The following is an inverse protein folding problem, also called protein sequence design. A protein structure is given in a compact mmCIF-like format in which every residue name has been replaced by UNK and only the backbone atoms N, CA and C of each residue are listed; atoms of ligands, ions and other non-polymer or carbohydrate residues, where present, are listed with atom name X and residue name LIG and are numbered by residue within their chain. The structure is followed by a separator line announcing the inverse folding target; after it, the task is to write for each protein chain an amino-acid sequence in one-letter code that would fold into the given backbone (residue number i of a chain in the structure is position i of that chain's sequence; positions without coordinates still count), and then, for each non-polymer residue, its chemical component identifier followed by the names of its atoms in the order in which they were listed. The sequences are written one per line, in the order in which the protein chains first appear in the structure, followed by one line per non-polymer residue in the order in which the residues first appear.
data_IF_213106174389
#
_entry.id   IF_213106174389
#
_cell.length_a   1.000
_cell.length_b   1.000
_cell.length_c   1.000
_cell.angle_alpha   90.00
_cell.angle_beta   90.00
_cell.angle_gamma   90.00
#
_symmetry.space_group_name_H-M   'P 1'
#
loop_
_entity.id
_entity.type
_entity.pdbx_description
1 polymer ?
#
# COMPACT_ATOMS: atom_id res chain seq x y z
N UNK A 1 -28.88 28.61 -70.12
CA UNK A 1 -28.40 28.70 -69.01
C UNK A 1 -28.96 27.12 -67.68
N UNK A 2 -28.46 26.50 -67.69
CA UNK A 2 -28.79 25.37 -66.91
C UNK A 2 -28.56 25.75 -65.35
N UNK A 3 -29.34 25.86 -64.34
CA UNK A 3 -28.77 25.99 -62.54
C UNK A 3 -28.88 24.22 -62.52
N UNK A 4 -28.05 24.18 -61.71
CA UNK A 4 -27.53 22.75 -60.65
C UNK A 4 -27.80 23.06 -59.35
N UNK A 5 -29.14 22.37 -58.68
CA UNK A 5 -28.83 22.53 -57.57
C UNK A 5 -27.98 21.60 -56.96
N UNK A 6 -27.41 22.06 -55.84
CA UNK A 6 -26.81 20.84 -55.13
C UNK A 6 -27.38 20.78 -53.65
N UNK A 7 -27.99 19.62 -53.71
CA UNK A 7 -28.76 19.12 -52.14
C UNK A 7 -27.41 18.75 -51.54
N UNK A 8 -27.12 19.54 -50.36
CA UNK A 8 -25.86 18.73 -49.44
C UNK A 8 -27.15 18.03 -48.04
N UNK A 9 -26.60 16.75 -48.08
CA UNK A 9 -27.56 15.79 -47.20
C UNK A 9 -26.43 16.06 -46.02
N UNK A 10 -27.02 16.60 -45.04
CA UNK A 10 -26.48 16.63 -43.82
C UNK A 10 -26.36 14.98 -42.67
N UNK A 11 -25.56 14.48 -42.92
CA UNK A 11 -25.37 13.23 -42.09
C UNK A 11 -25.29 13.37 -40.29
N UNK A 12 -26.47 13.33 -39.59
CA UNK A 12 -26.61 13.61 -38.18
C UNK A 12 -25.95 12.15 -37.77
N UNK A 13 -25.07 12.28 -37.35
CA UNK A 13 -24.36 11.13 -36.32
C UNK A 13 -24.93 11.39 -35.18
N UNK A 14 -25.94 10.13 -34.75
CA UNK A 14 -26.07 9.97 -33.19
C UNK A 14 -25.27 10.16 -32.14
N UNK A 15 -25.23 11.53 -31.69
CA UNK A 15 -24.29 11.71 -30.46
C UNK A 15 -25.04 10.49 -29.34
N UNK A 16 -24.53 9.47 -29.13
CA UNK A 16 -25.22 8.30 -27.55
C UNK A 16 -24.51 9.35 -26.48
N UNK A 17 -25.50 10.24 -26.15
CA UNK A 17 -25.23 11.01 -24.62
C UNK A 17 -25.05 9.95 -24.19
N UNK A 18 -23.99 9.34 -23.10
CA UNK A 18 -24.26 8.69 -21.93
C UNK A 18 -24.86 9.46 -20.99
N UNK A 19 -26.01 8.19 -20.89
CA UNK A 19 -26.61 8.49 -19.64
C UNK A 19 -25.99 9.18 -18.11
N UNK A 20 -25.89 10.55 -17.43
CA UNK A 20 -25.48 10.94 -16.42
C UNK A 20 -25.62 9.87 -15.38
N UNK A 21 -24.43 8.61 -14.48
CA UNK A 21 -24.58 8.18 -13.79
C UNK A 21 -25.01 8.68 -12.57
N UNK A 22 -25.24 7.70 -11.06
CA UNK A 22 -25.85 7.87 -10.16
C UNK A 22 -24.72 7.97 -9.63
N UNK A 23 -24.60 9.32 -8.38
CA UNK A 23 -23.29 9.26 -7.49
C UNK A 23 -24.00 8.69 -6.01
N UNK A 24 -22.62 7.79 -5.53
CA UNK A 24 -23.12 7.36 -4.22
C UNK A 24 -21.95 8.33 -3.35
N UNK A 25 -21.94 8.22 -2.33
CA UNK A 25 -21.04 9.00 -1.52
C UNK A 25 -19.71 7.69 -0.98
N UNK A 26 -18.55 8.35 -0.42
CA UNK A 26 -17.14 7.59 -0.66
C UNK A 26 -17.78 7.09 1.02
N UNK A 27 -18.48 7.61 2.07
CA UNK A 27 -19.03 6.93 3.30
C UNK A 27 -20.08 6.02 3.33
N UNK A 28 -20.75 5.58 2.29
CA UNK A 28 -21.90 5.05 1.68
C UNK A 28 -21.25 3.24 2.32
N UNK A 29 -21.97 2.83 3.48
CA UNK A 29 -22.06 1.00 3.52
C UNK A 29 -21.76 0.52 2.35
N UNK A 30 -22.25 0.80 1.36
CA UNK A 30 -21.56 -0.42 0.78
C UNK A 30 -20.06 -0.01 0.12
N UNK A 31 -19.69 0.29 0.29
CA UNK A 31 -18.02 1.17 -0.03
C UNK A 31 -17.43 0.64 0.91
N UNK A 32 -16.14 -0.08 0.88
CA UNK A 32 -15.50 -0.12 2.38
C UNK A 32 -14.39 0.58 1.65
N UNK A 33 -13.21 0.56 2.50
CA UNK A 33 -11.99 1.06 2.81
C UNK A 33 -10.91 0.12 3.84
N UNK A 34 -9.74 -0.18 3.16
CA UNK A 34 -9.06 -0.76 3.93
C UNK A 34 -8.03 0.13 3.47
N UNK A 35 -7.16 0.48 5.21
CA UNK A 35 -6.06 1.01 5.03
C UNK A 35 -6.35 1.50 6.47
N UNK A 36 -5.50 3.05 6.58
CA UNK A 36 -5.65 4.36 7.88
C UNK A 36 -6.42 5.39 6.62
N UNK A 37 -7.61 5.51 7.32
CA UNK A 37 -8.94 6.34 6.56
C UNK A 37 -9.31 7.54 7.22
N UNK A 38 -9.58 8.77 7.33
CA UNK A 38 -10.19 9.86 7.39
C UNK A 38 -11.65 9.64 7.08
N UNK A 39 -12.69 9.26 7.46
CA UNK A 39 -14.00 10.26 7.14
C UNK A 39 -13.88 11.47 7.38
N UNK A 40 -14.78 12.85 6.52
CA UNK A 40 -14.36 14.30 6.45
C UNK A 40 -16.30 14.12 6.47
N UNK A 41 -16.38 15.43 6.95
CA UNK A 41 -17.97 16.04 7.77
C UNK A 41 -18.83 15.69 6.31
N UNK A 42 -18.22 16.00 4.79
CA UNK A 42 -18.91 16.15 3.83
C UNK A 42 -19.55 14.73 3.61
N UNK A 43 -19.23 13.46 4.30
CA UNK A 43 -18.99 12.41 3.79
C UNK A 43 -17.61 11.64 2.73
N UNK A 44 -16.77 12.40 2.28
CA UNK A 44 -15.71 11.81 1.50
C UNK A 44 -14.67 11.20 2.31
N UNK A 45 -14.01 10.68 1.95
CA UNK A 45 -12.99 9.62 2.52
C UNK A 45 -11.28 10.10 2.02
N UNK A 46 -10.60 10.08 3.12
CA UNK A 46 -9.26 10.76 2.16
C UNK A 46 -8.32 9.95 3.62
N UNK A 47 -7.04 9.82 2.34
CA UNK A 47 -5.71 8.83 3.20
C UNK A 47 -4.42 9.23 2.03
N UNK A 48 -3.87 8.76 2.58
CA UNK A 48 -1.96 9.16 2.17
C UNK A 48 -1.40 7.70 2.15
N UNK A 49 -1.33 6.72 3.30
CA UNK A 49 -0.46 5.90 3.30
C UNK A 49 -0.91 4.84 1.64
N UNK A 50 -0.01 4.50 1.45
CA UNK A 50 0.41 3.70 0.38
C UNK A 50 -0.07 2.22 0.55
N UNK A 51 -0.89 1.18 -0.56
CA UNK A 51 -1.77 0.22 -0.68
C UNK A 51 -3.47 0.28 -0.12
N UNK A 52 -3.22 0.97 0.68
CA UNK A 52 -4.65 1.66 0.80
C UNK A 52 -6.13 1.37 -0.43
N UNK A 53 -6.95 0.96 0.17
CA UNK A 53 -7.79 0.54 -1.32
C UNK A 53 -9.25 0.32 -0.67
N UNK A 54 -10.24 0.88 -1.85
CA UNK A 54 -11.40 0.95 -1.39
C UNK A 54 -11.79 -0.11 -2.21
N UNK A 55 -13.12 -0.65 -1.94
CA UNK A 55 -13.66 -2.34 -2.69
C UNK A 55 -15.53 -1.71 -2.48
N UNK A 56 -15.48 -2.17 -3.83
CA UNK A 56 -16.95 -2.37 -3.71
C UNK A 56 -17.30 -3.52 -4.59
N UNK A 57 -18.82 -4.00 -4.69
CA UNK A 57 -19.08 -4.86 -5.71
C UNK A 57 -20.22 -3.88 -6.55
N UNK A 58 -20.08 -3.69 -8.14
CA UNK A 58 -21.26 -3.05 -8.70
C UNK A 58 -22.02 -3.97 -10.11
N UNK A 59 -22.71 -3.20 -10.52
CA UNK A 59 -23.72 -3.87 -11.82
C UNK A 59 -23.91 -2.33 -12.82
N UNK A 60 -24.19 -2.66 -13.68
CA UNK A 60 -24.11 -1.92 -14.94
C UNK A 60 -23.51 -1.48 -15.80
N UNK A 61 -22.09 -2.17 -15.62
CA UNK A 61 -21.03 -2.00 -16.58
C UNK A 61 -19.70 -1.21 -16.63
N UNK A 62 -20.05 -0.23 -15.80
CA UNK A 62 -19.75 1.68 -15.52
C UNK A 62 -18.99 1.46 -14.24
N UNK A 63 -17.82 1.66 -13.90
CA UNK A 63 -17.70 2.43 -12.50
C UNK A 63 -16.56 3.61 -12.40
N UNK A 64 -16.47 4.68 -11.76
CA UNK A 64 -15.71 6.27 -11.73
C UNK A 64 -15.48 6.47 -10.22
N UNK A 65 -14.89 7.35 -9.89
CA UNK A 65 -14.76 7.41 -9.02
C UNK A 65 -14.77 9.46 -9.14
N UNK A 66 -14.95 10.10 -8.08
CA UNK A 66 -14.78 11.73 -8.10
C UNK A 66 -13.86 12.19 -7.29
N UNK A 67 -12.86 12.00 -7.05
CA UNK A 67 -11.58 11.96 -6.54
C UNK A 67 -10.67 13.73 -6.46
N UNK A 68 -9.80 13.61 -5.62
CA UNK A 68 -9.25 15.15 -5.61
C UNK A 68 -7.77 14.22 -4.74
N UNK A 69 -6.86 14.98 -5.27
CA UNK A 69 -5.26 14.93 -4.27
C UNK A 69 -4.31 15.76 -4.66
N UNK A 70 -4.09 15.83 -3.48
CA UNK A 70 -2.83 16.91 -3.32
C UNK A 70 -1.68 17.09 -3.94
N UNK A 71 -1.31 16.05 -4.53
CA UNK A 71 -0.03 15.96 -5.39
C UNK A 71 -0.31 15.20 -6.16
N UNK A 72 0.63 13.96 -6.53
CA UNK A 72 0.55 12.62 -7.79
C UNK A 72 0.37 11.42 -7.05
N UNK A 73 -0.55 10.47 -6.98
CA UNK A 73 -0.50 8.83 -7.03
C UNK A 73 -0.78 8.49 -8.15
N UNK A 74 -0.49 7.20 -7.67
CA UNK A 74 -0.88 5.97 -8.93
C UNK A 74 -1.81 5.63 -8.22
N UNK A 75 -2.65 4.72 -9.31
CA UNK A 75 -3.24 3.63 -8.24
C UNK A 75 -3.51 2.38 -9.06
N UNK A 76 -3.44 1.25 -8.80
CA UNK A 76 -4.42 0.13 -9.59
C UNK A 76 -5.54 -0.44 -9.57
N UNK A 77 -6.20 -0.35 -10.63
CA UNK A 77 -7.91 -0.77 -10.77
C UNK A 77 -7.83 -2.41 -10.76
N UNK A 78 -8.52 -2.64 -10.15
CA UNK A 78 -8.31 -4.06 -9.85
C UNK A 78 -10.13 -4.38 -10.51
N UNK A 79 -10.37 -5.44 -11.25
CA UNK A 79 -11.76 -5.85 -11.73
C UNK A 79 -11.77 -7.12 -11.81
N UNK A 80 -12.75 -8.09 -11.05
CA UNK A 80 -12.61 -9.64 -10.53
C UNK A 80 -11.29 -10.16 -10.16
N UNK A 81 -10.54 -9.54 -9.55
CA UNK A 81 -9.26 -10.23 -8.75
C UNK A 81 -7.93 -9.62 -10.21
N UNK A 82 -8.04 -9.13 -11.17
CA UNK A 82 -7.35 -9.15 -12.12
C UNK A 82 -7.05 -7.41 -12.48
N UNK A 83 -5.80 -6.90 -12.07
CA UNK A 83 -5.42 -5.40 -12.54
C UNK A 83 -5.86 -5.53 -13.67
N UNK A 84 -6.91 -4.62 -14.59
CA UNK A 84 -7.07 -3.94 -15.48
C UNK A 84 -6.43 -2.94 -16.04
N UNK A 85 -5.70 -2.30 -15.38
CA UNK A 85 -5.19 -0.45 -15.01
C UNK A 85 -4.75 -0.13 -14.57
N UNK A 86 -3.46 0.41 -14.44
CA UNK A 86 -2.92 1.29 -13.83
C UNK A 86 -3.22 3.03 -13.77
N UNK A 87 -3.27 3.66 -13.30
CA UNK A 87 -3.88 4.97 -13.51
C UNK A 87 -3.32 5.88 -12.70
N UNK A 88 -3.06 7.34 -13.60
CA UNK A 88 -2.69 8.21 -12.33
C UNK A 88 -3.96 9.56 -11.97
N UNK A 89 -3.89 9.44 -10.75
CA UNK A 89 -4.94 10.51 -10.10
C UNK A 89 -3.97 11.73 -8.86
N UNK A 90 -4.60 13.19 -9.75
CA UNK A 90 -3.70 14.29 -9.40
C UNK A 90 -4.73 15.47 -8.97
N UNK A 91 -4.83 16.93 -8.71
CA UNK A 91 -5.17 17.75 -8.65
C UNK A 91 -6.45 18.09 -7.56
N UNK A 92 -6.14 19.41 -6.98
CA UNK A 92 -6.85 19.06 -5.23
C UNK A 92 -8.34 19.79 -6.12
N UNK A 93 -8.92 19.99 -6.98
CA UNK A 93 -10.38 19.85 -7.17
C UNK A 93 -10.69 18.56 -7.21
N UNK A 94 -11.99 18.68 -7.20
CA UNK A 94 -12.75 16.94 -7.67
C UNK A 94 -12.69 16.63 -8.99
N UNK A 95 -12.34 15.77 -8.96
CA UNK A 95 -12.27 15.34 -11.24
C UNK A 95 -13.24 14.04 -11.01
N UNK A 96 -13.17 13.80 -12.01
CA UNK A 96 -14.04 12.40 -12.35
C UNK A 96 -12.90 11.41 -13.02
N UNK A 97 -12.54 10.42 -12.87
CA UNK A 97 -11.66 8.92 -13.01
C UNK A 97 -12.41 7.64 -13.52
N UNK A 98 -12.43 7.76 -14.38
CA UNK A 98 -12.84 6.43 -14.77
C UNK A 98 -12.33 5.10 -14.79
N UNK A 99 -12.96 4.09 -13.59
CA UNK A 99 -12.10 2.70 -13.77
C UNK A 99 -11.98 1.92 -14.35
N UNK A 100 -13.60 1.80 -14.96
CA UNK A 100 -14.01 0.83 -15.72
C UNK A 100 -15.07 0.96 -16.50
N UNK A 101 -15.37 1.13 -18.08
CA UNK A 101 -16.41 0.83 -18.98
C UNK A 101 -16.65 -0.33 -19.56
N UNK A 102 -17.92 -0.49 -20.50
CA UNK A 102 -18.38 -1.36 -21.28
C UNK A 102 -17.74 -3.25 -20.82
N UNK A 103 -18.08 -3.34 -19.72
CA UNK A 103 -18.63 -4.41 -19.13
C UNK A 103 -19.55 -4.78 -19.16
N UNK A 104 -19.96 -6.04 -18.91
CA UNK A 104 -21.27 -6.82 -19.20
C UNK A 104 -22.12 -6.41 -17.67
N UNK A 105 -23.21 -6.13 -17.57
CA UNK A 105 -24.27 -5.49 -16.83
C UNK A 105 -23.83 -6.67 -15.66
N UNK A 106 -23.52 -7.48 -15.13
CA UNK A 106 -23.31 -8.63 -14.25
C UNK A 106 -22.71 -7.92 -13.28
N UNK A 107 -22.98 -8.12 -12.23
CA UNK A 107 -21.95 -8.13 -10.77
C UNK A 107 -20.82 -8.23 -11.16
N UNK A 108 -19.59 -7.16 -10.98
CA UNK A 108 -18.02 -7.10 -10.69
C UNK A 108 -17.98 -6.43 -9.82
N UNK A 109 -16.40 -7.06 -8.76
CA UNK A 109 -15.93 -6.67 -7.81
C UNK A 109 -15.07 -5.60 -8.00
N UNK A 110 -14.99 -4.31 -7.90
CA UNK A 110 -13.82 -3.18 -7.86
C UNK A 110 -13.05 -3.58 -6.62
N UNK A 111 -11.93 -3.42 -6.97
CA UNK A 111 -10.59 -2.79 -5.83
C UNK A 111 -9.98 -1.68 -6.41
N UNK A 112 -10.02 -0.66 -5.83
CA UNK A 112 -9.17 0.30 -6.41
C UNK A 112 -7.81 1.02 -5.13
N UNK A 113 -6.83 0.44 -5.89
CA UNK A 113 -5.67 0.73 -4.90
C UNK A 113 -4.37 1.44 -4.96
N UNK A 114 -3.73 2.28 -3.81
CA UNK A 114 -2.95 3.39 -3.99
C UNK A 114 -1.70 2.69 -3.98
N UNK A 115 -1.18 2.56 -4.88
CA UNK A 115 0.02 2.49 -5.60
C UNK A 115 1.44 2.90 -4.45
N UNK A 116 1.21 4.08 -4.54
CA UNK A 116 2.31 4.95 -4.35
C UNK A 116 2.26 5.26 -2.94
N UNK A 117 3.05 5.87 -2.02
CA UNK A 117 3.64 6.27 -1.15
C UNK A 117 3.30 7.95 -0.56
N UNK A 118 2.88 8.39 1.06
CA UNK A 118 1.98 9.19 1.31
C UNK A 118 2.85 10.72 0.69
N UNK A 119 4.42 10.66 0.67
CA UNK A 119 4.94 11.99 1.02
C UNK A 119 4.69 12.33 -0.75
N UNK A 120 4.10 11.73 -1.69
CA UNK A 120 3.98 12.00 -3.28
C UNK A 120 2.05 12.60 -2.96
N UNK A 121 1.71 12.03 -2.15
CA UNK A 121 0.17 12.53 -2.44
C UNK A 121 -0.96 12.39 -1.22
N UNK A 122 -1.82 12.89 -1.02
CA UNK A 122 -3.16 12.63 -0.17
C UNK A 122 -4.23 12.54 -1.17
N UNK A 123 -4.81 11.41 -1.07
CA UNK A 123 -6.24 11.28 -2.28
C UNK A 123 -7.56 11.31 -1.26
N UNK A 124 -8.41 12.33 -1.57
CA UNK A 124 -9.59 12.68 -1.10
C UNK A 124 -10.65 11.53 -2.10
N UNK A 125 -11.64 10.78 -1.60
CA UNK A 125 -12.66 10.18 -2.48
C UNK A 125 -13.67 10.82 -2.03
N UNK A 126 -14.76 11.46 -3.03
CA UNK A 126 -15.71 12.17 -2.67
C UNK A 126 -16.73 11.39 -3.12
N UNK A 127 -17.03 10.38 -4.02
CA UNK A 127 -18.23 9.92 -4.43
C UNK A 127 -17.40 8.63 -5.43
N UNK A 128 -18.52 8.34 -5.58
CA UNK A 128 -18.39 6.86 -6.74
C UNK A 128 -19.52 6.77 -7.62
N UNK A 129 -19.47 7.25 -9.24
CA UNK A 129 -20.10 7.15 -9.92
C UNK A 129 -20.95 5.73 -10.71
N UNK A 130 -21.68 5.26 -10.70
CA UNK A 130 -22.38 4.23 -11.64
C UNK A 130 -23.12 4.13 -12.36
N UNK A 131 -23.24 3.36 -13.26
CA UNK A 131 -25.07 3.64 -14.11
C UNK A 131 -25.96 3.77 -13.48
N UNK A 132 -26.89 4.49 -14.31
CA UNK A 132 -28.03 5.13 -13.49
C UNK A 132 -29.07 3.83 -12.59
N UNK A 133 -28.69 2.81 -13.50
CA UNK A 133 -29.62 1.35 -12.80
C UNK A 133 -28.81 0.31 -12.45
N UNK A 134 -27.30 0.99 -12.36
CA UNK A 134 -26.65 0.72 -11.15
C UNK A 134 -26.84 0.16 -9.64
N UNK A 135 -26.07 -0.96 -9.06
CA UNK A 135 -26.38 -0.74 -7.68
C UNK A 135 -24.51 -0.75 -6.74
N UNK A 136 -24.35 -0.37 -5.81
CA UNK A 136 -23.23 -0.78 -5.15
C UNK A 136 -23.85 -2.07 -4.09
N UNK A 137 -22.88 -2.79 -4.01
CA UNK A 137 -23.05 -4.01 -2.68
C UNK A 137 -21.83 -3.43 -2.00
N UNK A 138 -21.77 -3.94 -0.09
CA UNK A 138 -20.80 -4.06 0.27
C UNK A 138 -19.63 -5.44 -0.17
N UNK A 139 -18.59 -5.40 -0.08
CA UNK A 139 -17.26 -6.56 -0.23
C UNK A 139 -16.92 -6.77 0.95
N UNK A 140 -17.10 -7.82 1.78
CA UNK A 140 -17.13 -8.21 2.91
C UNK A 140 -15.32 -8.19 3.19
N UNK A 141 -14.66 -7.75 4.37
CA UNK A 141 -13.72 -7.91 4.86
C UNK A 141 -13.39 -9.85 4.97
N UNK A 142 -11.53 -9.69 4.27
CA UNK A 142 -11.13 -10.61 4.40
C UNK A 142 -11.56 -11.26 5.80
N UNK A 143 -11.12 -12.11 6.12
CA UNK A 143 -10.96 -12.84 7.69
C UNK A 143 -9.11 -12.80 8.20
N UNK A 144 -8.68 -12.87 7.61
CA UNK A 144 -7.37 -12.75 8.03
C UNK A 144 -6.89 -10.51 7.98
N UNK A 145 -5.82 -10.19 8.28
CA UNK A 145 -4.97 -8.82 8.11
C UNK A 145 -3.98 -9.10 8.88
N UNK A 146 -3.22 -8.66 7.59
CA UNK A 146 -1.66 -8.20 8.10
C UNK A 146 -1.67 -6.86 8.20
N UNK A 147 -1.02 -6.15 8.97
CA UNK A 147 -0.51 -4.75 9.43
C UNK A 147 0.82 -5.05 9.43
N UNK A 148 1.36 -4.00 8.14
CA UNK A 148 2.94 -4.25 7.98
C UNK A 148 3.55 -2.63 8.19
N UNK A 149 4.27 -2.81 9.06
CA UNK A 149 5.58 -1.49 9.15
C UNK A 149 6.81 -1.42 8.60
N UNK A 150 7.15 -0.76 7.68
CA UNK A 150 8.35 -0.53 6.71
C UNK A 150 9.22 0.94 6.30
N UNK A 151 10.06 0.55 5.63
CA UNK A 151 10.70 1.23 4.46
C UNK A 151 10.23 1.20 3.05
N UNK A 152 11.02 1.72 2.30
CA UNK A 152 10.71 1.50 0.62
C UNK A 152 10.48 0.03 0.40
N UNK A 153 11.34 -1.05 0.68
CA UNK A 153 11.02 -2.76 0.52
C UNK A 153 9.46 -2.59 0.43
N UNK A 154 8.90 -1.94 1.55
CA UNK A 154 7.77 -2.44 2.34
C UNK A 154 6.10 -1.15 1.14
N UNK A 155 6.73 -0.26 1.17
CA UNK A 155 5.73 0.77 0.62
C UNK A 155 5.65 0.13 -1.32
N UNK A 156 7.06 -1.20 -1.89
CA UNK A 156 7.07 -1.46 -2.83
C UNK A 156 7.73 -0.23 -4.23
N UNK A 157 8.61 0.09 -3.47
CA UNK A 157 9.79 1.41 -3.92
C UNK A 157 10.25 0.96 -5.44
N UNK A 158 10.31 1.28 -6.50
CA UNK A 158 11.31 0.69 -7.80
C UNK A 158 10.53 -0.39 -8.18
N UNK A 159 9.34 -1.17 -8.29
CA UNK A 159 8.87 -2.31 -7.99
C UNK A 159 8.69 -2.83 -9.67
N UNK A 160 8.65 -1.77 -10.13
CA UNK A 160 8.29 -1.54 -11.98
C UNK A 160 9.26 -1.25 -12.85
N UNK A 161 10.44 -0.98 -12.03
CA UNK A 161 11.57 -0.60 -12.95
C UNK A 161 12.38 -1.80 -13.24
N UNK A 162 12.83 -1.30 -14.45
CA UNK A 162 13.82 -2.19 -15.11
C UNK A 162 14.80 -2.85 -15.22
N UNK A 163 15.95 -2.62 -14.28
CA UNK A 163 17.47 -2.05 -13.92
C UNK A 163 17.97 -1.38 -12.67
N UNK A 164 18.80 -1.85 -12.51
CA UNK A 164 19.10 -1.60 -10.81
C UNK A 164 19.60 -0.49 -10.57
N UNK A 165 20.24 0.42 -11.60
CA UNK A 165 20.73 1.71 -12.38
C UNK A 165 19.71 2.76 -12.41
N UNK A 166 18.95 2.29 -12.79
CA UNK A 166 18.27 3.86 -13.15
C UNK A 166 17.62 4.07 -12.08
N UNK A 167 17.44 5.40 -12.25
CA UNK A 167 16.67 6.48 -11.20
C UNK A 167 15.25 5.79 -11.26
N UNK A 168 14.77 6.03 -10.04
CA UNK A 168 13.49 6.04 -9.18
C UNK A 168 12.42 6.87 -10.36
N UNK A 169 11.13 6.29 -10.71
CA UNK A 169 10.09 7.35 -10.95
C UNK A 169 8.79 6.75 -10.23
N UNK A 170 7.95 7.93 -10.02
CA UNK A 170 6.81 7.83 -9.13
C UNK A 170 6.05 6.59 -10.01
N UNK A 171 5.98 6.54 -11.16
CA UNK A 171 5.13 5.37 -11.63
C UNK A 171 5.54 4.20 -11.78
N UNK A 172 6.95 3.87 -11.05
CA UNK A 172 7.51 2.69 -11.33
C UNK A 172 7.02 2.37 -9.67
N UNK A 173 6.55 3.04 -8.65
CA UNK A 173 6.21 2.37 -7.44
C UNK A 173 4.63 1.69 -7.41
N UNK A 174 4.86 0.10 -7.12
CA UNK A 174 3.62 -0.35 -7.31
C UNK A 174 3.80 -1.53 -6.18
N UNK A 175 3.29 -1.11 -4.94
CA UNK A 175 2.72 -1.54 -3.89
C UNK A 175 2.31 -3.47 -4.22
N UNK A 176 1.36 -3.84 -5.17
CA UNK A 176 0.36 -4.80 -5.51
C UNK A 176 2.03 -5.63 -5.47
N UNK A 177 3.17 -5.22 -6.00
CA UNK A 177 3.86 -5.79 -6.11
C UNK A 177 4.96 -6.03 -5.52
N UNK A 178 4.67 -5.30 -4.13
CA UNK A 178 5.57 -5.45 -2.70
C UNK A 178 4.93 -6.88 -2.50
N UNK A 179 6.37 -7.50 -1.40
CA UNK A 179 5.91 -8.69 -0.71
C UNK A 179 4.82 -8.66 0.46
N UNK A 180 4.35 -7.41 0.91
CA UNK A 180 3.50 -7.53 1.58
C UNK A 180 1.80 -7.79 0.92
N UNK A 181 1.41 -7.30 0.09
CA UNK A 181 0.31 -7.35 -1.02
C UNK A 181 0.48 -9.31 -1.61
N UNK A 182 1.77 -9.84 -1.83
CA UNK A 182 1.97 -11.23 -2.66
C UNK A 182 1.87 -11.53 -1.50
N UNK A 183 2.24 -12.14 -0.12
CA UNK A 183 1.49 -12.80 1.12
C UNK A 183 0.28 -12.31 1.09
N UNK A 184 -0.19 -11.32 1.26
CA UNK A 184 -2.10 -11.15 1.38
C UNK A 184 -2.86 -11.85 0.69
N UNK A 185 -2.35 -11.92 -0.86
CA UNK A 185 -3.14 -13.03 -1.75
C UNK A 185 -3.03 -14.15 -1.87
N UNK A 186 -1.84 -14.45 -1.16
CA UNK A 186 -1.57 -15.81 -0.61
C UNK A 186 -2.30 -16.41 0.33
N UNK A 187 -2.06 -15.66 1.53
CA UNK A 187 -3.34 -16.00 2.25
C UNK A 187 -4.13 -15.69 2.39
N UNK A 188 -5.14 -15.22 1.39
CA UNK A 188 -6.26 -14.75 1.33
C UNK A 188 -7.27 -13.74 2.12
N UNK A 189 -6.02 -12.68 2.64
CA UNK A 189 -5.88 -11.53 3.89
C UNK A 189 -6.24 -10.46 3.16
N UNK A 190 -6.36 -9.30 3.86
CA UNK A 190 -6.43 -8.20 4.19
C UNK A 190 -5.64 -7.63 4.14
N UNK A 191 -4.87 -6.41 3.76
CA UNK A 191 -3.92 -5.78 4.87
C UNK A 191 -3.47 -4.43 5.38
N UNK A 192 -2.85 -3.75 5.89
CA UNK A 192 -2.10 -2.20 5.78
C UNK A 192 -1.12 -1.89 6.08
N UNK A 193 -0.41 -1.13 5.15
CA UNK A 193 0.76 -0.84 4.48
C UNK A 193 1.31 0.52 5.42
N UNK A 194 2.06 0.68 6.45
CA UNK A 194 2.46 1.79 7.35
C UNK A 194 4.04 1.86 6.79
N UNK A 195 4.63 2.53 5.73
CA UNK A 195 5.84 1.93 5.05
C UNK A 195 6.43 3.63 4.42
N UNK A 196 7.35 4.11 4.60
CA UNK A 196 7.96 5.39 4.25
C UNK A 196 9.30 5.02 3.40
N UNK A 197 9.35 5.45 2.09
CA UNK A 197 11.07 5.14 1.94
C UNK A 197 11.84 5.98 2.42
N UNK A 198 13.29 5.16 2.52
CA UNK A 198 14.35 6.13 3.47
C UNK A 198 14.34 6.17 5.07
N UNK A 199 12.95 6.04 5.30
CA UNK A 199 13.30 6.12 7.15
C UNK A 199 13.66 5.18 7.51
N UNK A 200 14.01 5.38 8.75
CA UNK A 200 14.72 4.17 9.34
C UNK A 200 13.88 4.51 10.92
N UNK A 201 14.10 3.39 11.72
CA UNK A 201 13.60 3.40 12.91
C UNK A 201 14.31 4.65 14.55
N UNK A 202 15.27 4.78 13.78
CA UNK A 202 16.02 6.14 14.49
C UNK A 202 16.60 7.50 13.70
N UNK A 203 17.05 6.37 12.45
CA UNK A 203 17.48 7.53 11.22
C UNK A 203 17.56 7.02 10.13
N UNK A 204 17.10 7.75 9.14
CA UNK A 204 17.35 8.23 8.04
C UNK A 204 17.86 7.58 6.90
N UNK A 205 18.00 7.32 5.78
CA UNK A 205 19.09 7.38 5.27
C UNK A 205 19.98 8.37 4.54
N UNK A 206 20.98 8.70 4.28
CA UNK A 206 22.15 9.37 4.17
C UNK A 206 21.72 10.66 5.21
N UNK A 207 21.35 10.39 6.05
CA UNK A 207 21.29 11.39 7.15
C UNK A 207 22.87 11.39 8.05
N UNK A 208 23.25 13.13 7.99
CA UNK A 208 24.51 12.92 8.84
C UNK A 208 24.73 13.00 10.33
N UNK A 209 23.40 12.84 11.09
CA UNK A 209 23.61 12.11 12.63
C UNK A 209 23.01 11.14 12.38
N UNK A 210 23.35 10.59 13.44
CA UNK A 210 23.04 9.09 14.01
C UNK A 210 21.73 9.34 14.46
N UNK A 211 20.49 10.79 14.36
CA UNK A 211 19.23 10.41 14.82
C UNK A 211 18.33 11.16 13.89
N UNK A 212 17.36 10.75 12.96
CA UNK A 212 16.58 12.03 12.33
C UNK A 212 15.74 12.73 13.08
N UNK A 213 15.14 13.80 12.69
CA UNK A 213 13.90 14.31 13.47
C UNK A 213 12.51 13.74 13.28
N UNK A 214 12.53 13.37 11.95
CA UNK A 214 11.07 12.61 11.30
C UNK A 214 11.56 10.99 11.22
N UNK A 215 11.03 10.11 11.47
CA UNK A 215 11.53 8.58 11.08
C UNK A 215 10.39 8.08 11.59
N UNK A 216 10.53 6.39 11.48
CA UNK A 216 9.44 5.85 11.52
C UNK A 216 8.93 5.77 12.88
N UNK A 217 9.99 5.87 14.06
CA UNK A 217 9.53 5.60 15.63
C UNK A 217 8.62 7.28 15.56
N UNK A 218 8.24 8.44 14.74
CA UNK A 218 7.60 9.44 14.88
C UNK A 218 6.48 9.20 14.17
N UNK A 219 6.53 7.93 13.22
CA UNK A 219 5.19 8.15 12.41
C UNK A 219 4.25 6.99 12.31
N UNK A 220 4.97 5.92 12.72
CA UNK A 220 4.07 5.24 12.54
C UNK A 220 3.01 4.89 13.40
N UNK A 221 2.44 5.68 14.46
CA UNK A 221 1.26 5.76 14.81
C UNK A 221 0.29 6.50 14.62
N UNK A 222 0.56 7.53 13.22
CA UNK A 222 -0.11 8.52 12.91
C UNK A 222 -0.79 7.56 11.65
N UNK A 223 -2.31 8.64 11.43
CA UNK A 223 -3.63 8.00 10.63
C UNK A 223 -3.11 8.59 9.22
N UNK A 224 -1.97 9.20 9.21
CA UNK A 224 -1.77 9.82 7.86
C UNK A 224 -0.02 9.48 7.64
N UNK A 225 0.55 9.11 6.71
CA UNK A 225 2.02 9.18 6.20
C UNK A 225 2.87 10.40 6.46
N UNK A 226 1.75 11.86 5.59
CA UNK A 226 2.79 12.97 5.22
C UNK A 226 1.83 13.74 5.51
N UNK A 227 0.69 14.03 5.42
CA UNK A 227 -0.48 15.14 5.27
C UNK A 227 -0.38 15.54 6.60
N UNK A 228 -0.71 14.69 7.69
CA UNK A 228 -0.82 15.04 8.95
C UNK A 228 -0.77 14.60 10.12
N UNK A 229 -0.14 14.79 11.47
CA UNK A 229 0.16 14.06 12.50
C UNK A 229 -1.06 13.94 13.57
N UNK A 230 -2.30 13.57 13.21
CA UNK A 230 -3.37 12.99 13.89
C UNK A 230 -3.53 11.89 14.20
N UNK A 231 -3.17 11.50 15.16
CA UNK A 231 -3.12 10.17 15.30
C UNK A 231 -3.49 8.80 15.05
N UNK A 232 -3.72 7.67 14.37
CA UNK A 232 -4.43 6.75 14.75
C UNK A 232 -5.22 6.41 15.51
N UNK A 233 -6.73 5.81 15.26
CA UNK A 233 -7.52 5.04 16.24
C UNK A 233 -7.44 3.51 15.97
N UNK A 234 -6.84 2.83 16.93
CA UNK A 234 -6.56 1.57 17.41
C UNK A 234 -7.84 0.90 17.58
N UNK A 235 -8.73 1.57 17.51
CA UNK A 235 -10.23 0.78 18.24
C UNK A 235 -10.71 0.17 16.42
N UNK A 236 -10.04 0.66 15.49
CA UNK A 236 -10.44 -0.15 14.21
C UNK A 236 -10.12 -1.89 14.50
N UNK A 237 -10.55 -2.39 13.81
CA UNK A 237 -10.23 -3.91 13.13
C UNK A 237 -8.70 -4.12 13.13
N UNK A 238 -8.62 -4.63 14.57
CA UNK A 238 -7.38 -5.33 15.10
C UNK A 238 -6.62 -6.43 14.14
N UNK A 239 -5.25 -6.27 13.53
CA UNK A 239 -4.13 -7.18 12.53
C UNK A 239 -4.57 -8.24 13.27
N UNK A 240 -4.16 -9.75 12.59
CA UNK A 240 -4.11 -10.62 13.36
C UNK A 240 -2.58 -11.17 13.73
N UNK A 241 -1.83 -10.79 12.15
CA UNK A 241 -0.31 -10.51 12.50
C UNK A 241 0.25 -9.02 12.40
N UNK A 242 1.34 -8.64 12.56
CA UNK A 242 1.89 -7.15 12.62
C UNK A 242 3.45 -8.00 11.99
N UNK A 243 3.74 -7.28 11.31
CA UNK A 243 5.00 -7.00 10.54
C UNK A 243 5.91 -6.03 10.65
N UNK A 244 7.56 -6.31 10.75
CA UNK A 244 8.14 -4.90 10.93
C UNK A 244 9.34 -5.00 10.20
N UNK A 245 9.31 -4.38 9.21
CA UNK A 245 10.60 -4.74 8.13
C UNK A 245 11.58 -3.38 7.93
N UNK A 246 11.84 -3.00 8.89
CA UNK A 246 12.65 -1.57 9.12
C UNK A 246 14.36 -1.83 10.12
N UNK A 247 15.00 -1.09 9.06
CA UNK A 247 16.57 -0.62 9.62
C UNK A 247 17.80 -0.86 8.76
N UNK A 248 17.47 -1.15 7.19
CA UNK A 248 18.24 -0.65 6.33
C UNK A 248 18.21 0.96 6.06
N UNK A 249 17.84 1.65 6.43
CA UNK A 249 18.29 2.95 5.88
C UNK A 249 18.91 3.64 7.67
N UNK A 250 18.69 2.93 8.79
CA UNK A 250 19.32 3.03 9.91
C UNK A 250 21.83 2.82 9.62
N UNK A 251 20.99 1.93 8.86
CA UNK A 251 22.64 1.05 9.23
C UNK A 251 23.08 1.91 7.53
N UNK A 252 22.45 2.73 7.09
CA UNK A 252 23.44 3.22 5.86
C UNK A 252 24.21 3.74 5.93
N UNK A 253 25.52 4.23 4.89
CA UNK A 253 26.39 4.46 5.00
C UNK A 253 26.60 6.25 5.91
N UNK A 254 27.71 7.06 6.27
CA UNK A 254 27.72 8.48 7.15
C UNK A 254 27.61 8.60 8.57
N UNK A 255 26.30 7.95 8.91
CA UNK A 255 26.14 8.07 10.45
C UNK A 255 26.03 7.64 11.20
N UNK A 256 26.20 5.84 11.49
CA UNK A 256 25.16 4.05 11.56
C UNK A 256 24.98 5.05 13.15
N UNK A 257 24.02 4.68 13.38
CA UNK A 257 23.30 4.41 15.23
C UNK A 257 24.07 3.74 15.62
N UNK A 258 24.33 4.03 17.37
CA UNK A 258 24.59 3.30 18.14
C UNK A 258 23.33 2.04 18.18
N UNK A 259 23.94 0.57 18.09
CA UNK A 259 23.08 -0.51 18.47
C UNK A 259 21.84 -0.16 19.29
N UNK A 260 22.21 -0.31 20.14
CA UNK A 260 21.50 -0.13 21.66
C UNK A 260 20.00 1.07 21.14
N UNK A 261 20.52 1.91 20.70
CA UNK A 261 19.29 3.37 20.51
C UNK A 261 18.75 2.92 19.87
N UNK A 262 18.93 1.93 18.47
CA UNK A 262 17.90 1.07 17.35
C UNK A 262 17.30 0.17 18.25
N UNK A 263 17.84 -0.55 18.90
CA UNK A 263 16.99 -1.90 19.64
C UNK A 263 16.06 -0.71 20.57
N UNK A 264 16.50 -0.25 21.71
CA UNK A 264 15.40 0.73 22.48
C UNK A 264 14.35 1.32 21.69
N UNK A 265 14.85 1.61 20.02
CA UNK A 265 13.32 2.56 19.59
C UNK A 265 12.34 1.52 19.59
N UNK A 266 13.34 -0.29 18.89
CA UNK A 266 12.35 -1.23 18.37
C UNK A 266 11.64 -1.45 19.54
N UNK A 267 12.15 -1.94 20.66
CA UNK A 267 11.08 -2.67 21.37
C UNK A 267 10.15 -1.53 22.18
N UNK A 268 10.35 0.08 21.68
CA UNK A 268 9.22 0.36 21.92
C UNK A 268 8.11 1.05 21.36
N UNK A 269 8.53 0.33 19.83
CA UNK A 269 7.33 0.50 18.94
C UNK A 269 6.84 -1.07 19.39
N UNK A 270 7.57 -2.57 20.19
CA UNK A 270 6.65 -3.57 19.85
C UNK A 270 6.03 -3.58 21.42
N UNK A 271 6.45 -2.95 22.10
CA UNK A 271 5.58 -2.40 23.31
C UNK A 271 4.10 -1.46 23.06
N UNK A 272 4.47 -1.09 22.00
CA UNK A 272 3.38 0.27 21.78
C UNK A 272 2.37 -0.71 21.13
N UNK A 273 2.82 -1.49 19.98
CA UNK A 273 1.87 -2.25 19.38
C UNK A 273 1.17 -3.44 20.18
N UNK A 274 1.80 -3.89 21.20
CA UNK A 274 1.67 -5.05 21.60
C UNK A 274 0.50 -4.56 22.48
N UNK A 275 0.19 -3.27 22.89
CA UNK A 275 -0.70 -3.01 23.65
C UNK A 275 -1.72 -2.10 23.11
N UNK A 276 -1.59 -2.14 21.94
CA UNK A 276 -2.58 -1.28 21.17
C UNK A 276 -3.64 -2.33 20.70
N UNK A 277 -2.95 -3.68 20.43
CA UNK A 277 -3.63 -4.86 19.32
C UNK A 277 -3.31 -5.35 20.70
N UNK A 278 -3.35 -5.70 21.99
CA UNK A 278 -3.48 -6.63 23.16
C UNK A 278 -2.52 -8.22 22.66
N UNK A 279 -1.43 -8.03 22.63
CA UNK A 279 -0.50 -9.03 22.29
C UNK A 279 -0.53 -9.69 21.18
N UNK A 280 -1.05 -8.87 20.20
CA UNK A 280 -0.92 -9.68 18.55
C UNK A 280 0.27 -10.19 18.65
N UNK A 281 0.64 -11.11 17.51
CA UNK A 281 1.66 -11.50 16.94
C UNK A 281 2.44 -10.52 16.31
N UNK A 282 3.93 -10.42 16.63
CA UNK A 282 4.86 -9.46 15.54
C UNK A 282 6.03 -10.11 15.03
N UNK A 283 6.04 -10.19 13.76
CA UNK A 283 7.27 -10.68 12.75
C UNK A 283 8.13 -9.87 12.70
N UNK A 284 9.38 -9.77 13.42
CA UNK A 284 10.38 -8.77 13.07
C UNK A 284 11.57 -9.40 12.12
N UNK A 285 11.09 -8.64 10.83
CA UNK A 285 11.74 -9.19 9.55
C UNK A 285 13.16 -8.75 9.83
N UNK A 286 14.27 -9.19 9.69
CA UNK A 286 15.80 -8.97 9.04
C UNK A 286 15.52 -8.60 7.50
N UNK A 287 16.01 -7.23 6.99
CA UNK A 287 16.22 -6.89 5.63
C UNK A 287 16.78 -7.91 4.75
N UNK A 288 16.59 -7.77 3.56
CA UNK A 288 17.71 -8.84 2.76
C UNK A 288 18.83 -7.93 2.31
N UNK A 289 18.89 -6.77 2.46
CA UNK A 289 20.41 -5.84 2.41
C UNK A 289 20.98 -5.80 3.48
N UNK A 290 20.39 -6.03 4.73
CA UNK A 290 21.10 -6.33 6.23
C UNK A 290 22.58 -6.92 5.69
N UNK A 291 23.19 -4.97 6.16
CA UNK A 291 24.48 -5.83 6.75
C UNK A 291 25.09 -6.17 7.89
N UNK A 292 26.03 -6.25 8.29
CA UNK A 292 27.04 -7.08 9.39
C UNK A 292 26.20 -5.86 10.66
N UNK A 293 26.61 -4.60 10.32
CA UNK A 293 25.90 -3.90 11.59
C UNK A 293 24.31 -4.22 12.19
N UNK A 294 23.18 -4.18 10.96
CA UNK A 294 22.26 -4.62 11.25
C UNK A 294 21.46 -6.10 11.61
N UNK A 295 22.06 -6.90 11.05
CA UNK A 295 22.06 -7.94 11.66
C UNK A 295 22.66 -8.40 13.03
N UNK A 296 23.59 -7.41 13.76
CA UNK A 296 24.14 -7.41 15.02
C UNK A 296 23.32 -7.31 15.99
N UNK A 297 22.72 -5.96 16.07
CA UNK A 297 21.60 -5.16 16.16
C UNK A 297 20.00 -6.04 16.43
N UNK A 298 19.51 -6.75 15.35
CA UNK A 298 18.62 -7.56 15.36
C UNK A 298 18.94 -8.75 16.01
N UNK A 299 20.43 -9.53 15.77
CA UNK A 299 20.61 -10.17 17.15
C UNK A 299 20.53 -10.12 18.26
N UNK A 300 21.02 -8.66 18.89
CA UNK A 300 20.62 -8.17 20.28
C UNK A 300 19.66 -7.62 20.59
N UNK A 301 18.69 -7.44 19.71
CA UNK A 301 16.81 -7.29 19.70
C UNK A 301 16.05 -8.53 20.10
N UNK A 302 16.86 -9.10 19.25
CA UNK A 302 16.22 -10.73 19.70
C UNK A 302 16.72 -11.56 21.04
N UNK A 303 17.67 -11.11 21.23
CA UNK A 303 18.33 -11.68 22.93
C UNK A 303 17.51 -10.41 23.47
N UNK A 304 17.25 -9.48 23.79
CA UNK A 304 16.48 -8.43 24.63
C UNK A 304 15.42 -8.54 24.85
N UNK A 305 14.51 -9.11 23.60
CA UNK A 305 13.12 -9.69 23.54
C UNK A 305 12.92 -10.83 24.21
N UNK A 306 14.07 -11.74 24.23
CA UNK A 306 13.55 -13.51 24.63
C UNK A 306 13.47 -13.73 25.83
N UNK A 307 12.32 -14.09 26.06
CA UNK A 307 11.20 -14.64 27.15
C UNK A 307 10.69 -14.02 28.01
N UNK A 308 10.78 -12.03 27.71
CA UNK A 308 9.79 -10.95 27.82
C UNK A 308 8.54 -10.71 26.94
N UNK A 309 9.07 -11.20 25.85
CA UNK A 309 8.07 -10.63 24.70
C UNK A 309 7.27 -12.32 24.03
N UNK A 310 6.85 -13.15 24.22
CA UNK A 310 6.24 -14.25 23.47
C UNK A 310 5.59 -14.30 22.56
N UNK A 311 5.42 -13.65 22.10
CA UNK A 311 4.21 -12.80 20.91
C UNK A 311 5.27 -12.19 19.89
N UNK A 312 6.17 -11.90 20.06
CA UNK A 312 7.53 -11.42 19.13
C UNK A 312 8.52 -12.85 18.87
N UNK A 313 8.21 -12.74 16.92
CA UNK A 313 9.16 -13.42 16.14
C UNK A 313 10.17 -13.00 15.72
N UNK A 314 10.93 -13.61 14.92
CA UNK A 314 11.88 -13.09 14.41
C UNK A 314 12.45 -13.67 12.91
N UNK A 315 11.96 -13.29 11.62
CA UNK A 315 12.66 -13.72 10.62
C UNK A 315 13.89 -13.10 9.71
N UNK A 316 14.34 -14.26 9.39
CA UNK A 316 16.01 -14.21 8.79
C UNK A 316 15.79 -15.10 7.55
N UNK A 317 15.99 -13.63 6.69
CA UNK A 317 15.83 -14.04 5.40
C UNK A 317 16.83 -14.93 4.71
N UNK A 318 16.77 -15.85 3.50
CA UNK A 318 17.81 -16.50 2.78
C UNK A 318 18.89 -16.03 2.32
N UNK A 319 20.22 -15.86 2.90
CA UNK A 319 21.44 -15.59 2.49
C UNK A 319 21.60 -15.43 0.81
N UNK A 320 21.59 -14.24 -0.05
CA UNK A 320 22.20 -13.86 -1.44
C UNK A 320 21.03 -14.38 -2.25
N UNK A 321 19.79 -14.60 -1.67
CA UNK A 321 18.32 -14.65 -1.97
C UNK A 321 17.78 -13.63 -3.58
N UNK A 322 18.28 -12.56 -3.15
CA UNK A 322 18.27 -11.49 -4.52
C UNK A 322 19.60 -11.96 -5.47
N UNK A 323 19.23 -11.68 -6.93
CA UNK A 323 20.40 -11.57 -7.74
C UNK A 323 20.48 -10.52 -8.39
N UNK A 324 21.16 -9.67 -8.36
CA UNK A 324 21.95 -8.59 -8.33
C UNK A 324 21.19 -7.70 -10.05
N UNK A 325 21.38 -8.65 -10.87
CA UNK A 325 21.42 -8.90 -12.21
C UNK A 325 19.76 -9.06 -12.72
N UNK A 326 18.86 -9.56 -12.07
CA UNK A 326 17.85 -9.68 -12.63
C UNK A 326 16.66 -9.91 -11.87
N UNK A 327 16.73 -9.10 -10.21
CA UNK A 327 15.71 -9.28 -9.34
C UNK A 327 15.86 -7.41 -8.51
N UNK A 328 16.76 -6.98 -9.21
CA UNK A 328 16.72 -5.44 -9.08
C UNK A 328 15.95 -4.61 -9.91
N UNK A 329 14.88 -3.59 -9.95
CA UNK A 329 14.71 -2.14 -10.10
C UNK A 329 14.77 -1.19 -9.77
N UNK A 330 14.64 -0.12 -9.78
CA UNK A 330 15.01 1.67 -10.14
C UNK A 330 15.91 1.69 -8.37
N UNK A 331 16.95 2.46 -8.25
CA UNK A 331 17.83 2.78 -7.52
C UNK A 331 18.35 1.46 -6.37
N UNK A 332 18.39 0.33 -7.24
CA UNK A 332 18.91 -1.15 -6.57
C UNK A 332 18.24 -1.67 -5.73
N UNK A 333 16.41 -1.05 -5.36
CA UNK A 333 15.52 -1.77 -5.24
C UNK A 333 15.20 -2.76 -5.68
N UNK A 334 14.50 -3.89 -4.80
CA UNK A 334 13.97 -5.46 -5.91
C UNK A 334 12.68 -4.92 -6.30
N UNK A 335 13.01 -5.49 -7.62
CA UNK A 335 11.59 -5.33 -8.69
C UNK A 335 10.72 -6.56 -8.26
N UNK A 336 9.77 -7.01 -8.84
CA UNK A 336 8.21 -7.87 -8.71
C UNK A 336 9.00 -9.42 -8.39
N UNK A 337 10.21 -9.66 -8.79
CA UNK A 337 10.98 -11.38 -9.11
C UNK A 337 11.55 -11.02 -7.81
N UNK A 338 12.36 -10.02 -7.31
CA UNK A 338 12.82 -9.88 -6.28
C UNK A 338 11.97 -9.68 -4.88
N UNK A 339 11.14 -9.47 -4.94
CA UNK A 339 9.78 -8.79 -4.04
C UNK A 339 9.09 -10.27 -3.25
N UNK A 340 8.71 -11.30 -5.00
CA UNK A 340 8.31 -12.57 -4.80
C UNK A 340 9.16 -12.74 -4.04
N UNK A 341 10.37 -13.51 -4.34
CA UNK A 341 11.72 -14.37 -3.59
C UNK A 341 11.32 -13.83 -1.85
N UNK A 342 11.26 -12.98 -1.50
CA UNK A 342 11.79 -12.02 -0.53
C UNK A 342 9.91 -12.74 0.21
N UNK A 343 8.79 -12.91 -0.18
CA UNK A 343 7.79 -12.82 -0.03
C UNK A 343 7.40 -14.57 0.36
N UNK A 344 8.16 -15.53 -0.68
CA UNK A 344 8.24 -16.91 -0.44
C UNK A 344 9.42 -17.08 0.52
N UNK A 345 10.17 -16.54 1.09
CA UNK A 345 10.89 -16.74 2.64
C UNK A 345 10.28 -16.31 3.65
N UNK A 346 9.35 -15.30 3.53
CA UNK A 346 8.17 -15.07 4.45
C UNK A 346 6.90 -15.53 5.03
N UNK A 347 6.06 -16.41 3.84
CA UNK A 347 5.49 -17.52 4.35
C UNK A 347 5.12 -18.61 4.78
N UNK A 348 6.03 -19.56 4.72
CA UNK A 348 6.44 -20.82 5.91
C UNK A 348 6.92 -19.72 6.88
N UNK A 349 7.42 -19.02 7.35
CA UNK A 349 7.12 -18.44 8.70
C UNK A 349 5.95 -17.39 9.61
N UNK A 350 5.25 -17.08 8.61
CA UNK A 350 3.44 -16.56 8.72
C UNK A 350 2.85 -17.80 8.90
N UNK A 351 2.88 -18.52 8.22
CA UNK A 351 2.20 -20.02 8.39
C UNK A 351 2.49 -20.83 9.65
N UNK A 352 3.55 -20.87 10.01
CA UNK A 352 4.21 -20.97 11.39
C UNK A 352 3.62 -20.67 12.65
N UNK A 353 3.41 -19.02 12.70
CA UNK A 353 2.89 -18.48 13.65
C UNK A 353 1.57 -18.29 13.39
N UNK A 354 1.02 -18.20 12.34
CA UNK A 354 -0.49 -18.20 12.26
C UNK A 354 -1.39 -19.22 12.58
N UNK A 355 -0.65 -20.35 12.61
CA UNK A 355 -1.45 -22.09 11.65
C UNK A 355 -2.07 -21.90 10.08
N UNK A 356 -1.94 -20.91 9.61
CA UNK A 356 -2.72 -20.68 7.95
C UNK A 356 -1.87 -21.47 7.21
N UNK A 357 -2.75 -22.06 6.51
CA UNK A 357 -2.27 -23.20 5.64
C UNK A 357 -1.41 -22.47 4.55
N UNK A 358 -0.25 -23.71 3.94
CA UNK A 358 0.61 -23.26 3.01
C UNK A 358 -0.54 -23.65 1.85
N UNK A 359 -0.61 -23.28 0.72
CA UNK A 359 -1.63 -23.85 -0.40
C UNK A 359 -0.12 -24.54 -1.07
N UNK A 360 -0.66 -25.40 -2.23
CA UNK A 360 -0.14 -25.79 -3.02
C UNK A 360 0.14 -24.96 -4.44
#
# INVERSE_FOLDING_TARGET
MNKKLLSIALLLFPIMALAAGKNVKANDKAVSFIGRTETLADGSVRYDWVGTYLRTRFTGGNIAVIASETGTSYYNVIIDGKVTKKMKITGTSPQKYVLASDLSKDSHELMLQKCTEGEYGCTTIHSIEIADNGTLTPVEPKKRLIEAYGDSYTCGYGTEGRTASERFRLDTENCNKAYIPIMARYFDADYRIIAHSGNGMVRNWGDKKQQSSVNMSTRYTQLYDDFSTKAFDYNQRRPDIVTINIGTNDFSPTAIPEAQKYVAAYIKMIETISKRYDNVPILCITPHSSNHYLRAAIQLLKESTANIYPNVHFAMLMNNIINDDVDLGSDWHPNYQGQTKIAMTLIPQISKIMHWEVKE
#
